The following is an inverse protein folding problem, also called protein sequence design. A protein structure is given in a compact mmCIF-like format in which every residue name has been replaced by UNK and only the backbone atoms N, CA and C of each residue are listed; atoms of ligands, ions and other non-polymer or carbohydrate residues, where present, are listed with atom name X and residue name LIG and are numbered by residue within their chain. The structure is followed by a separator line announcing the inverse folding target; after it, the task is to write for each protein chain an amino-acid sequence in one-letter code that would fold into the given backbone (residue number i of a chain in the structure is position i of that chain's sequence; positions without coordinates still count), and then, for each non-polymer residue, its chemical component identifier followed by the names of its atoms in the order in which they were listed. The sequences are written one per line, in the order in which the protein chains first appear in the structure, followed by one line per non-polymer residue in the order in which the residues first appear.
data_IF_235255398420
#
_entry.id   IF_235255398420
#
_cell.length_a   1.000
_cell.length_b   1.000
_cell.length_c   1.000
_cell.angle_alpha   90.00
_cell.angle_beta   90.00
_cell.angle_gamma   90.00
#
_symmetry.space_group_name_H-M   'P 1'
#
loop_
_entity.id
_entity.type
_entity.pdbx_description
1 polymer ?
#
# COMPACT_ATOMS: atom_id res chain seq x y z
N UNK A 1 -13.09 -13.42 11.82
CA UNK A 1 -12.65 -11.67 11.17
C UNK A 1 -11.96 -11.59 12.18
N UNK A 2 -10.58 -11.63 12.35
CA UNK A 2 -9.71 -11.13 13.69
C UNK A 2 -9.83 -9.35 13.83
N UNK A 3 -10.67 -8.52 14.63
CA UNK A 3 -10.84 -7.19 15.09
C UNK A 3 -9.72 -7.04 15.67
N UNK A 4 -8.63 -6.86 14.45
CA UNK A 4 -7.65 -6.18 15.23
C UNK A 4 -7.68 -4.36 15.34
N UNK A 5 -7.46 -3.82 16.66
CA UNK A 5 -7.65 -2.51 16.61
C UNK A 5 -7.04 -1.44 16.09
N UNK A 6 -5.44 -1.81 15.28
CA UNK A 6 -5.17 -1.16 14.29
C UNK A 6 -5.38 -0.73 13.21
N UNK A 7 -6.64 -1.43 12.63
CA UNK A 7 -7.51 -1.46 11.78
C UNK A 7 -8.34 0.00 12.26
N UNK A 8 -8.85 -0.12 13.17
CA UNK A 8 -9.73 1.56 13.50
C UNK A 8 -8.94 2.82 13.09
N UNK A 9 -7.56 2.78 13.61
CA UNK A 9 -6.21 3.63 13.31
C UNK A 9 -6.16 4.16 12.46
N UNK A 10 -6.77 3.00 11.35
CA UNK A 10 -5.60 3.09 10.34
C UNK A 10 -6.96 3.91 9.00
N UNK A 11 -8.20 3.38 9.55
CA UNK A 11 -9.86 4.16 9.03
C UNK A 11 -9.53 5.55 9.73
N UNK A 12 -9.57 6.25 10.97
CA UNK A 12 -9.27 7.11 11.27
C UNK A 12 -8.06 7.84 10.60
N UNK A 13 -7.03 7.75 10.48
CA UNK A 13 -5.74 8.11 9.35
C UNK A 13 -6.75 8.26 7.87
N UNK A 14 -7.17 7.45 7.49
CA UNK A 14 -7.28 7.59 6.27
C UNK A 14 -8.37 8.37 5.68
N UNK A 15 -9.85 9.02 6.66
CA UNK A 15 -10.51 10.05 6.87
C UNK A 15 -10.17 11.26 7.16
N UNK A 16 -9.06 11.31 7.42
CA UNK A 16 -8.58 12.54 8.34
C UNK A 16 -8.04 13.36 7.09
N UNK A 17 -8.65 14.78 7.09
CA UNK A 17 -8.76 15.79 6.10
C UNK A 17 -7.00 16.30 5.68
N UNK A 18 -6.28 16.00 6.86
CA UNK A 18 -4.97 16.39 7.00
C UNK A 18 -4.23 15.17 7.23
N UNK A 19 -4.34 14.34 6.61
CA UNK A 19 -3.48 12.56 6.48
C UNK A 19 -2.08 12.87 6.18
N UNK A 20 -1.28 12.50 7.33
CA UNK A 20 0.10 12.73 6.98
C UNK A 20 0.94 11.24 6.89
N UNK A 21 1.92 11.18 6.42
CA UNK A 21 2.55 9.76 5.56
C UNK A 21 2.42 8.89 6.32
N UNK A 22 2.11 7.44 6.37
CA UNK A 22 1.95 6.39 7.89
C UNK A 22 3.56 5.81 7.87
N UNK A 23 3.94 5.78 8.96
CA UNK A 23 5.01 4.65 9.26
C UNK A 23 4.68 3.35 9.98
N UNK A 24 4.90 2.28 9.57
CA UNK A 24 4.04 1.37 10.32
C UNK A 24 5.26 0.68 10.97
N UNK A 25 5.86 0.47 12.10
CA UNK A 25 7.17 -0.47 13.17
C UNK A 25 6.14 -1.53 13.22
N UNK A 26 6.98 -2.33 13.52
CA UNK A 26 7.11 -3.43 14.31
C UNK A 26 8.29 -4.64 14.10
N UNK A 27 7.72 -5.59 14.79
CA UNK A 27 9.14 -6.33 14.74
C UNK A 27 8.68 -7.59 13.08
N UNK A 28 9.72 -7.99 12.36
CA UNK A 28 10.02 -8.91 10.81
C UNK A 28 8.87 -10.20 11.41
N UNK A 29 8.01 -10.13 10.45
CA UNK A 29 6.92 -10.94 9.97
C UNK A 29 6.14 -10.96 11.36
N UNK A 30 5.37 -10.06 11.65
CA UNK A 30 4.04 -9.58 12.35
C UNK A 30 2.81 -9.66 11.59
N UNK A 31 3.41 -9.51 9.87
CA UNK A 31 1.81 -9.48 9.72
C UNK A 31 1.60 -7.88 8.88
N UNK A 32 2.65 -7.00 9.04
CA UNK A 32 2.35 -5.77 8.56
C UNK A 32 1.62 -5.47 7.16
N UNK A 33 2.64 -6.14 6.01
CA UNK A 33 1.80 -6.30 4.59
C UNK A 33 0.81 -6.89 4.74
N UNK A 34 0.39 -7.72 5.26
CA UNK A 34 -0.70 -8.49 5.60
C UNK A 34 -2.12 -7.29 6.14
N UNK A 35 -1.80 -6.99 6.75
CA UNK A 35 -2.48 -5.55 7.41
C UNK A 35 -3.04 -4.29 6.69
N UNK A 36 -1.81 -4.01 5.46
CA UNK A 36 -1.71 -2.88 4.91
C UNK A 36 -2.75 -3.99 3.78
N UNK A 37 -2.62 -4.50 2.96
CA UNK A 37 -3.21 -4.62 2.09
C UNK A 37 -4.83 -5.75 2.11
N UNK A 38 -4.93 -6.24 3.86
CA UNK A 38 -6.49 -6.08 3.66
C UNK A 38 -7.27 -4.99 3.48
N UNK A 39 -6.06 -3.72 4.47
CA UNK A 39 -6.90 -2.72 4.59
C UNK A 39 -7.16 -1.85 3.24
N UNK A 40 -6.14 -1.76 2.34
CA UNK A 40 -6.28 -1.52 1.24
C UNK A 40 -7.61 -2.21 -0.46
N UNK A 41 -7.71 -3.18 0.47
CA UNK A 41 -9.08 -3.77 -0.19
C UNK A 41 -10.64 -3.37 -0.19
N UNK A 42 -10.42 -2.16 0.85
CA UNK A 42 -11.58 -0.84 0.76
C UNK A 42 -11.52 0.08 -0.19
N UNK A 43 -10.48 0.19 -1.14
CA UNK A 43 -10.16 1.51 -2.14
C UNK A 43 -10.08 0.48 -3.68
N UNK A 44 -11.31 1.60 -4.38
CA UNK A 44 -11.01 1.07 -5.94
C UNK A 44 -9.59 1.10 -6.53
N UNK A 45 -8.70 1.43 -6.05
CA UNK A 45 -6.92 2.02 -6.87
C UNK A 45 -6.27 1.70 -5.26
N UNK A 46 -5.00 1.00 -5.75
CA UNK A 46 -4.17 0.88 -4.56
C UNK A 46 -2.67 0.50 -5.64
N UNK A 47 -1.72 1.12 -4.69
CA UNK A 47 -0.24 0.80 -5.92
C UNK A 47 0.34 0.13 -4.45
N UNK A 48 1.05 -1.13 -4.73
CA UNK A 48 1.47 -1.66 -3.88
C UNK A 48 3.29 -1.78 -4.22
N UNK A 49 4.20 -1.19 -3.82
CA UNK A 49 5.34 -1.06 -4.12
C UNK A 49 5.83 -1.65 -3.23
N UNK A 50 7.09 -2.68 -3.51
CA UNK A 50 7.76 -3.49 -2.49
C UNK A 50 8.91 -3.27 -3.15
N UNK A 51 10.10 -2.29 -2.21
CA UNK A 51 11.34 -2.28 -2.29
C UNK A 51 12.03 -2.54 -2.66
N UNK A 52 11.80 -4.33 -1.67
CA UNK A 52 12.79 -5.54 -2.03
C UNK A 52 12.66 -6.11 -3.65
N UNK A 53 12.03 -5.42 -4.45
CA UNK A 53 11.77 -6.06 -5.69
C UNK A 53 12.42 -5.15 -6.66
N UNK A 54 13.30 -5.66 -7.62
CA UNK A 54 14.19 -4.94 -8.35
C UNK A 54 13.37 -3.91 -9.27
N UNK A 55 12.34 -4.46 -9.60
CA UNK A 55 11.73 -3.69 -10.79
C UNK A 55 11.39 -2.60 -9.66
N UNK A 56 10.30 -2.82 -9.09
CA UNK A 56 9.80 -1.71 -8.19
C UNK A 56 10.68 -0.52 -7.74
N UNK A 57 11.61 -1.36 -7.02
CA UNK A 57 12.87 -0.30 -6.53
C UNK A 57 13.14 0.74 -7.83
N UNK A 58 13.38 0.28 -9.13
CA UNK A 58 13.73 0.98 -10.15
C UNK A 58 12.99 1.40 -10.87
N UNK A 59 11.55 1.72 -10.65
CA UNK A 59 10.15 2.40 -10.49
C UNK A 59 10.70 3.73 -9.91
N UNK A 60 10.32 3.29 -8.41
CA UNK A 60 10.47 4.22 -7.46
C UNK A 60 11.20 5.05 -7.66
N UNK A 61 13.04 5.13 -8.00
CA UNK A 61 14.08 5.40 -7.96
C UNK A 61 13.64 6.64 -9.63
N UNK A 62 13.18 6.34 -10.45
CA UNK A 62 12.87 7.08 -11.58
C UNK A 62 12.23 8.10 -11.43
N UNK A 63 12.25 9.21 -12.18
CA UNK A 63 11.54 10.51 -11.61
C UNK A 63 10.28 10.38 -12.86
N UNK A 64 9.21 9.32 -12.64
CA UNK A 64 7.63 9.12 -13.14
C UNK A 64 6.97 9.98 -13.00
N UNK A 65 6.70 10.40 -13.97
CA UNK A 65 5.79 11.42 -13.71
C UNK A 65 4.25 10.37 -13.10
N UNK A 66 3.63 10.55 -12.52
CA UNK A 66 2.41 10.14 -11.31
C UNK A 66 1.46 9.47 -12.66
N UNK A 67 0.86 9.86 -13.66
CA UNK A 67 0.46 9.31 -14.90
C UNK A 67 0.81 8.37 -15.52
N UNK A 68 1.58 7.98 -16.23
CA UNK A 68 2.78 6.97 -16.22
C UNK A 68 2.78 6.05 -14.99
N UNK A 69 3.09 6.51 -14.14
CA UNK A 69 3.11 5.41 -12.96
C UNK A 69 1.59 4.44 -12.80
N UNK A 70 0.73 5.45 -12.64
CA UNK A 70 -0.68 5.29 -12.85
C UNK A 70 -1.11 4.27 -14.17
N UNK A 71 -0.71 4.19 -14.79
CA UNK A 71 -0.98 3.83 -16.33
C UNK A 71 0.02 2.32 -16.13
N UNK A 72 1.29 2.02 -15.81
CA UNK A 72 1.93 0.94 -15.66
C UNK A 72 1.25 0.17 -15.02
N UNK A 73 0.81 0.46 -14.01
CA UNK A 73 0.36 -0.32 -12.35
C UNK A 73 -1.23 -0.94 -13.04
N UNK A 74 -2.06 -0.47 -13.92
CA UNK A 74 -3.41 -0.56 -14.34
C UNK A 74 -3.25 -1.88 -14.81
N UNK A 75 -1.85 -1.90 -16.26
CA UNK A 75 -2.12 -3.53 -16.97
C UNK A 75 -1.23 -4.36 -15.63
N UNK A 76 -0.84 -4.41 -14.31
CA UNK A 76 -0.46 -5.33 -13.63
C UNK A 76 -1.66 -5.87 -12.89
N UNK A 77 -3.02 -5.35 -12.63
CA UNK A 77 -3.51 -5.60 -11.72
C UNK A 77 -4.58 -6.85 -11.66
N UNK A 78 -4.30 -7.75 -12.71
CA UNK A 78 -4.68 -9.25 -13.07
C UNK A 78 -3.36 -9.88 -12.49
N UNK A 79 -3.68 -10.83 -11.02
CA UNK A 79 -2.59 -11.81 -10.57
C UNK A 79 -2.38 -11.40 -9.54
N UNK A 80 -3.70 -11.04 -8.32
CA UNK A 80 -3.28 -12.44 -6.99
C UNK A 80 -4.49 -12.94 -6.56
N UNK A 81 -4.78 -14.11 -7.56
CA UNK A 81 -5.25 -15.75 -7.13
C UNK A 81 -4.20 -16.13 -6.18
#
# INVERSE_FOLDING_TARGET
MFNRIIFKHLEKWSVSKNRKPLILCGARQVGKTTLVLEFAKKYQQFIHLNLENKEHKKLFESQLDFNTLLYCERDKIVQYE
#
